data_IF_096476849127
#
_entry.id   IF_096476849127
#
_cell.length_a   1.000
_cell.length_b   1.000
_cell.length_c   1.000
_cell.angle_alpha   90.00
_cell.angle_beta   90.00
_cell.angle_gamma   90.00
#
_symmetry.space_group_name_H-M   'P 1'
#
loop_
_entity.id
_entity.type
_entity.pdbx_description
1 polymer ?
#
# COMPACT_ATOMS: atom_id res chain seq x y z
N UNK A 1 -70.56 -17.85 20.23
CA UNK A 1 -69.61 -19.15 20.90
C UNK A 1 -68.42 -18.36 21.49
N UNK A 2 -68.21 -18.80 22.97
CA UNK A 2 -67.26 -17.35 23.85
C UNK A 2 -66.58 -19.12 24.46
N UNK A 3 -65.14 -18.61 24.38
CA UNK A 3 -64.10 -19.52 25.14
C UNK A 3 -62.95 -18.71 25.91
N UNK A 4 -62.90 -18.12 26.77
CA UNK A 4 -61.80 -17.77 27.65
C UNK A 4 -61.33 -18.90 28.16
N UNK A 5 -59.73 -18.26 28.01
CA UNK A 5 -59.13 -19.65 28.75
C UNK A 5 -58.13 -18.49 30.09
N UNK A 6 -58.99 -18.58 31.14
CA UNK A 6 -58.01 -18.25 32.24
C UNK A 6 -57.24 -19.25 32.63
N UNK A 7 -56.06 -19.40 33.28
CA UNK A 7 -55.23 -19.91 34.19
C UNK A 7 -53.98 -18.99 34.65
N UNK A 8 -54.75 -18.29 36.08
CA UNK A 8 -53.43 -17.57 37.55
C UNK A 8 -52.28 -18.33 37.81
N UNK A 9 -51.60 -18.27 38.56
CA UNK A 9 -49.93 -18.55 38.40
C UNK A 9 -49.73 -18.78 40.13
N UNK A 10 -48.61 -19.98 39.52
CA UNK A 10 -47.37 -20.27 40.84
C UNK A 10 -46.47 -19.63 41.02
N UNK A 11 -46.97 -19.24 42.35
CA UNK A 11 -45.61 -18.44 42.75
C UNK A 11 -44.58 -19.18 43.74
N UNK A 12 -43.86 -19.78 43.34
CA UNK A 12 -42.76 -20.14 44.69
C UNK A 12 -41.35 -19.27 43.90
N UNK A 13 -40.84 -18.12 44.82
CA UNK A 13 -40.28 -18.50 45.82
C UNK A 13 -39.19 -18.46 45.81
N UNK A 14 -38.31 -17.50 46.53
CA UNK A 14 -36.75 -17.90 47.04
C UNK A 14 -35.70 -17.72 45.99
N UNK A 15 -35.12 -16.49 45.63
CA UNK A 15 -33.80 -16.24 46.11
C UNK A 15 -33.08 -14.63 46.13
N UNK A 16 -33.15 -14.16 47.11
CA UNK A 16 -32.58 -12.37 46.97
C UNK A 16 -30.68 -12.57 46.82
N UNK A 17 -30.20 -12.74 45.70
CA UNK A 17 -29.19 -12.67 45.50
C UNK A 17 -29.03 -11.37 45.17
N UNK A 18 -28.08 -10.57 45.86
CA UNK A 18 -27.32 -8.95 45.65
C UNK A 18 -26.23 -9.41 45.27
N UNK A 19 -25.95 -9.40 44.14
CA UNK A 19 -24.86 -9.26 43.26
C UNK A 19 -24.56 -7.39 43.01
N UNK A 20 -23.50 -7.18 42.97
CA UNK A 20 -23.42 -5.98 42.93
C UNK A 20 -23.36 -6.40 41.04
N UNK A 21 -24.22 -5.05 40.52
CA UNK A 21 -24.37 -5.12 38.91
C UNK A 21 -22.92 -4.30 38.73
N UNK A 22 -22.08 -4.97 38.42
CA UNK A 22 -20.66 -4.57 37.82
C UNK A 22 -21.15 -4.36 36.07
N UNK A 23 -21.27 -3.58 35.86
CA UNK A 23 -21.52 -2.68 34.57
C UNK A 23 -20.43 -2.98 33.54
N UNK A 24 -20.42 -4.71 33.05
CA UNK A 24 -19.45 -4.17 31.95
C UNK A 24 -19.66 -3.49 30.99
N UNK A 25 -19.14 -2.50 31.08
CA UNK A 25 -18.96 -1.44 30.02
C UNK A 25 -18.40 -2.22 28.49
N UNK A 26 -19.12 -2.87 27.91
CA UNK A 26 -18.34 -3.69 26.65
C UNK A 26 -17.65 -2.43 25.99
N UNK A 27 -16.70 -2.52 25.62
CA UNK A 27 -16.33 -1.03 25.18
C UNK A 27 -16.55 -2.04 23.72
N UNK A 28 -17.27 -1.34 23.08
CA UNK A 28 -17.61 -1.97 21.20
C UNK A 28 -16.40 -1.48 21.05
N UNK A 29 -15.60 -2.59 20.23
CA UNK A 29 -14.35 -2.48 19.69
C UNK A 29 -14.53 -0.86 18.26
N UNK A 30 -13.85 0.06 18.62
CA UNK A 30 -14.06 1.04 17.82
C UNK A 30 -13.69 0.27 16.45
N UNK A 31 -15.09 0.48 15.48
CA UNK A 31 -14.30 -0.05 14.02
C UNK A 31 -12.67 1.11 13.67
N UNK A 32 -11.86 0.57 13.66
CA UNK A 32 -11.02 1.02 13.12
C UNK A 32 -11.16 1.82 11.39
N UNK A 33 -10.96 3.05 11.58
CA UNK A 33 -11.49 3.95 10.41
C UNK A 33 -10.78 3.38 10.18
N UNK A 34 -11.34 3.31 8.15
CA UNK A 34 -10.50 2.64 7.08
C UNK A 34 -9.19 3.88 6.94
N UNK A 35 -8.24 3.02 6.98
CA UNK A 35 -6.78 3.35 6.95
C UNK A 35 -5.94 3.19 5.41
N UNK A 36 -5.92 4.37 4.98
CA UNK A 36 -5.24 3.89 3.55
C UNK A 36 -3.76 3.13 3.87
N UNK A 37 -3.45 2.24 3.08
CA UNK A 37 -1.68 1.64 3.42
C UNK A 37 -1.33 1.55 1.85
N UNK A 38 -0.07 1.26 1.93
CA UNK A 38 0.46 1.22 0.89
C UNK A 38 0.47 -0.82 0.49
N UNK A 39 -0.19 -1.10 0.28
CA UNK A 39 -0.26 -2.55 -0.16
C UNK A 39 0.81 -3.44 -1.36
N UNK A 40 1.32 -2.65 -2.32
CA UNK A 40 1.96 -3.34 -2.86
C UNK A 40 3.09 -2.21 -3.70
N UNK A 41 4.33 -2.45 -4.19
CA UNK A 41 4.72 -1.77 -5.11
C UNK A 41 5.79 -3.18 -6.18
N UNK A 42 5.19 -2.26 -7.13
CA UNK A 42 5.83 -2.83 -8.49
C UNK A 42 6.96 -2.31 -9.42
N UNK A 43 7.85 -3.13 -9.95
CA UNK A 43 8.82 -2.43 -10.75
C UNK A 43 9.09 -3.57 -11.97
N UNK A 44 8.88 -2.41 -13.38
CA UNK A 44 8.57 -3.31 -14.22
C UNK A 44 9.68 -2.09 -15.32
N UNK A 45 9.62 -1.95 -16.73
CA UNK A 45 10.10 -1.33 -17.51
C UNK A 45 8.93 -0.99 -18.41
N UNK A 46 9.28 0.63 -18.68
CA UNK A 46 8.55 1.24 -19.57
C UNK A 46 9.81 0.80 -21.57
N UNK A 47 9.60 -0.59 -21.75
CA UNK A 47 10.42 -0.18 -23.04
C UNK A 47 9.17 1.20 -24.33
N UNK A 48 10.18 1.86 -24.75
CA UNK A 48 9.79 2.86 -25.64
C UNK A 48 9.79 2.66 -27.22
N UNK A 49 10.88 1.49 -27.43
CA UNK A 49 11.07 1.08 -28.59
C UNK A 49 9.58 0.26 -28.94
N UNK A 50 9.24 -0.60 -27.47
CA UNK A 50 8.05 -1.60 -28.28
C UNK A 50 6.59 -0.59 -27.62
N UNK A 51 6.78 0.84 -27.12
CA UNK A 51 5.75 1.67 -26.46
C UNK A 51 4.83 0.29 -25.67
N UNK A 52 5.55 -0.07 -24.56
CA UNK A 52 4.39 -0.93 -23.77
C UNK A 52 5.64 -1.55 -22.26
N UNK A 53 4.62 -1.31 -21.63
CA UNK A 53 5.48 -2.27 -20.20
C UNK A 53 5.26 -3.45 -20.24
N UNK A 54 6.89 -3.91 -19.33
CA UNK A 54 7.33 -5.10 -20.12
C UNK A 54 8.26 -5.82 -18.92
N UNK A 55 7.90 -7.00 -18.50
CA UNK A 55 9.10 -7.40 -17.26
C UNK A 55 10.15 -6.94 -17.66
N UNK A 56 11.09 -6.55 -16.46
CA UNK A 56 12.45 -5.83 -17.06
C UNK A 56 13.73 -6.99 -17.41
N UNK A 57 13.43 -8.40 -17.69
CA UNK A 57 14.17 -9.19 -18.59
C UNK A 57 13.94 -9.29 -19.70
N UNK A 58 12.36 -8.71 -20.08
CA UNK A 58 11.62 -8.72 -21.44
C UNK A 58 11.94 -7.37 -22.19
N UNK A 59 12.96 -6.45 -21.55
CA UNK A 59 13.35 -5.03 -22.41
C UNK A 59 13.99 -4.98 -23.67
N UNK A 60 13.82 -4.37 -24.48
CA UNK A 60 15.05 -4.92 -25.82
C UNK A 60 16.06 -4.46 -26.00
N UNK A 61 16.13 -3.14 -24.68
CA UNK A 61 17.49 -2.47 -24.45
C UNK A 61 18.16 -2.62 -23.27
N UNK A 62 18.57 -3.62 -23.00
CA UNK A 62 19.29 -4.02 -21.73
C UNK A 62 20.50 -2.67 -20.97
N UNK A 63 20.85 -1.63 -21.59
CA UNK A 63 21.81 -0.64 -21.38
C UNK A 63 21.04 0.27 -20.99
N UNK A 64 19.79 0.50 -20.98
CA UNK A 64 18.99 1.62 -20.20
C UNK A 64 18.47 2.46 -21.75
N UNK A 65 18.99 2.28 -22.77
CA UNK A 65 18.73 3.24 -23.61
C UNK A 65 17.52 3.03 -24.26
N UNK A 66 16.08 4.11 -24.58
CA UNK A 66 14.93 3.92 -24.61
C UNK A 66 14.32 3.20 -23.44
N UNK A 67 14.49 3.36 -22.82
CA UNK A 67 13.60 2.18 -21.40
C UNK A 67 13.66 3.28 -20.19
N UNK A 68 12.33 2.84 -19.27
CA UNK A 68 12.00 3.64 -18.23
C UNK A 68 12.04 3.09 -16.86
N UNK A 69 12.85 3.27 -15.92
CA UNK A 69 11.88 2.42 -14.88
C UNK A 69 10.38 2.61 -14.38
N UNK A 70 9.32 1.60 -14.75
CA UNK A 70 7.97 1.83 -14.35
C UNK A 70 8.08 1.55 -12.79
N UNK A 71 7.58 2.48 -11.75
CA UNK A 71 7.35 1.43 -10.59
C UNK A 71 5.74 1.57 -10.29
N UNK A 72 4.77 0.94 -10.18
CA UNK A 72 3.47 1.17 -10.02
C UNK A 72 3.19 1.00 -8.62
N UNK A 73 3.21 2.26 -7.77
CA UNK A 73 2.20 1.65 -6.07
C UNK A 73 1.11 1.91 -6.08
N UNK A 74 0.46 0.43 -5.28
CA UNK A 74 -1.22 0.51 -4.81
C UNK A 74 -0.91 0.46 -4.01
N UNK A 75 -2.07 1.38 -3.53
CA UNK A 75 -2.68 2.00 -2.04
C UNK A 75 -4.13 1.13 -1.71
N UNK A 76 -4.04 0.56 -0.88
CA UNK A 76 -5.55 0.13 -0.65
C UNK A 76 -6.35 0.78 0.69
N UNK A 77 -7.76 0.93 0.71
CA UNK A 77 -8.67 1.58 1.79
C UNK A 77 -9.15 2.68 1.11
N UNK A 78 -9.95 3.33 1.61
CA UNK A 78 -10.39 4.59 0.93
C UNK A 78 -9.58 5.74 2.81
N UNK A 79 -9.94 6.82 2.16
CA UNK A 79 -9.74 8.23 2.47
C UNK A 79 -10.59 9.32 2.25
N UNK A 80 -11.67 9.80 3.52
CA UNK A 80 -12.54 10.63 3.52
C UNK A 80 -12.19 12.10 4.24
N UNK A 81 -10.53 12.37 4.45
CA UNK A 81 -9.96 13.02 4.81
C UNK A 81 -10.32 14.31 3.98
N UNK A 82 -10.02 15.70 4.81
CA UNK A 82 -9.66 17.06 3.94
C UNK A 82 -8.70 17.10 3.60
N UNK A 83 -7.54 16.56 3.80
CA UNK A 83 -5.89 17.12 3.63
C UNK A 83 -5.69 15.81 2.62
N UNK A 84 -4.52 17.00 1.86
CA UNK A 84 -4.21 16.08 0.70
C UNK A 84 -3.16 14.98 0.71
N UNK A 85 -3.23 13.75 0.77
CA UNK A 85 -2.18 12.25 0.66
C UNK A 85 -1.19 13.01 0.27
N UNK A 86 0.29 12.32 0.60
CA UNK A 86 1.40 12.68 0.08
C UNK A 86 1.83 11.46 -0.32
N UNK A 87 2.35 11.08 -1.80
CA UNK A 87 3.17 9.74 -1.78
C UNK A 87 4.72 10.27 -1.95
N UNK A 88 5.59 10.05 -1.42
CA UNK A 88 6.80 10.00 -2.05
C UNK A 88 7.50 8.72 -2.15
N UNK A 89 7.90 8.75 -3.41
CA UNK A 89 9.05 7.34 -4.00
C UNK A 89 10.45 7.98 -4.24
N UNK A 90 11.48 6.80 -2.98
CA UNK A 90 12.69 6.71 -3.71
C UNK A 90 13.14 5.88 -4.14
N UNK A 91 13.53 6.00 -4.93
CA UNK A 91 14.53 5.00 -5.51
C UNK A 91 15.96 5.02 -5.36
N UNK A 92 16.52 4.12 -4.57
CA UNK A 92 18.03 4.10 -5.09
C UNK A 92 18.78 2.82 -5.04
N UNK A 93 20.31 2.65 -5.58
CA UNK A 93 21.01 1.82 -5.82
C UNK A 93 22.01 2.48 -5.72
N UNK A 94 23.70 1.61 -4.56
CA UNK A 94 24.69 1.98 -4.45
C UNK A 94 25.45 1.74 -5.76
N UNK A 95 26.68 2.88 -5.82
CA UNK A 95 27.85 2.48 -6.81
C UNK A 95 27.74 1.07 -6.92
N UNK A 96 28.14 0.66 -8.13
CA UNK A 96 28.96 -1.10 -8.73
C UNK A 96 29.41 -1.11 -9.71
N UNK A 97 30.22 -2.13 -9.59
CA UNK A 97 31.45 -2.26 -10.30
C UNK A 97 31.90 -3.51 -11.03
N UNK A 98 31.73 -4.39 -11.75
CA UNK A 98 31.60 -5.79 -12.71
C UNK A 98 33.02 -5.94 -13.64
N UNK A 99 33.29 -7.16 -14.20
CA UNK A 99 34.36 -7.06 -15.20
C UNK A 99 33.54 -6.78 -16.55
N UNK A 100 32.34 -7.74 -16.60
CA UNK A 100 31.67 -7.04 -17.74
C UNK A 100 30.68 -6.36 -17.73
N UNK A 101 30.02 -5.61 -16.98
CA UNK A 101 29.19 -4.17 -16.84
C UNK A 101 30.30 -2.78 -17.23
N UNK A 102 31.05 -3.19 -16.12
CA UNK A 102 32.47 -1.93 -15.88
C UNK A 102 32.02 -1.38 -14.68
N UNK A 103 31.73 0.29 -14.92
CA UNK A 103 31.56 0.72 -13.37
C UNK A 103 30.68 1.59 -13.64
N UNK A 104 29.33 1.29 -12.95
CA UNK A 104 28.10 1.56 -12.97
C UNK A 104 27.84 2.72 -11.16
N UNK A 105 27.32 4.29 -11.85
CA UNK A 105 27.21 5.24 -10.74
C UNK A 105 26.27 4.82 -9.66
N UNK A 106 26.36 5.17 -8.56
CA UNK A 106 25.60 5.44 -7.49
C UNK A 106 23.65 6.08 -8.13
N UNK A 107 22.52 5.53 -8.06
CA UNK A 107 21.34 5.47 -8.43
C UNK A 107 20.51 6.52 -7.56
N UNK A 108 20.04 7.46 -7.30
CA UNK A 108 19.10 8.24 -6.50
C UNK A 108 18.02 8.89 -7.36
N UNK A 109 16.93 8.81 -7.52
CA UNK A 109 16.03 9.81 -7.68
C UNK A 109 14.88 9.90 -6.79
N UNK A 110 14.34 11.19 -6.84
CA UNK A 110 13.16 11.00 -5.61
C UNK A 110 11.76 11.93 -6.52
N UNK A 111 10.39 11.66 -6.23
CA UNK A 111 9.23 12.03 -6.67
C UNK A 111 8.46 12.25 -6.08
N UNK A 112 7.68 12.84 -5.53
CA UNK A 112 6.42 13.11 -4.92
C UNK A 112 5.30 13.30 -5.61
N UNK A 113 3.92 12.91 -5.25
CA UNK A 113 2.47 12.90 -5.56
C UNK A 113 1.91 13.78 -4.41
N UNK A 114 1.28 14.36 -5.13
CA UNK A 114 -0.03 14.45 -4.18
C UNK A 114 -1.19 14.21 -4.72
N UNK A 115 -2.32 13.06 -3.66
CA UNK A 115 -3.33 12.56 -3.95
C UNK A 115 -4.45 13.22 -3.14
N UNK A 116 -5.56 13.48 -4.50
CA UNK A 116 -6.22 14.25 -4.00
C UNK A 116 -7.71 13.97 -4.06
N UNK A 117 -8.02 12.54 -4.36
CA UNK A 117 -8.56 11.52 -3.99
C UNK A 117 -8.08 10.00 -4.39
N UNK A 118 -8.30 8.98 -3.67
CA UNK A 118 -8.53 7.62 -4.03
C UNK A 118 -10.10 7.11 -4.31
N UNK A 119 -9.51 5.96 -5.26
CA UNK A 119 -10.86 5.21 -5.65
C UNK A 119 -11.60 4.88 -4.68
N UNK A 120 -12.83 4.95 -4.54
CA UNK A 120 -13.78 4.13 -4.18
C UNK A 120 -13.59 2.54 -3.71
N UNK A 121 -13.38 2.08 -4.54
CA UNK A 121 -13.30 0.28 -4.65
C UNK A 121 -11.94 0.13 -4.02
N UNK A 122 -11.62 0.46 -3.39
CA UNK A 122 -10.47 0.13 -2.70
C UNK A 122 -9.05 -0.25 -2.79
N UNK A 123 -8.61 0.14 -3.97
CA UNK A 123 -7.53 -0.03 -4.86
C UNK A 123 -7.20 1.26 -5.72
N UNK A 124 -6.04 2.16 -5.46
CA UNK A 124 -5.61 3.14 -5.88
C UNK A 124 -4.02 2.87 -6.50
N UNK A 125 -3.83 2.56 -7.87
CA UNK A 125 -2.96 2.50 -8.67
C UNK A 125 -2.29 3.90 -9.01
N UNK A 126 -0.83 3.98 -8.37
CA UNK A 126 0.06 5.51 -8.75
C UNK A 126 1.20 5.25 -9.62
N UNK A 127 1.27 5.70 -10.93
CA UNK A 127 2.24 5.02 -11.38
C UNK A 127 3.44 6.44 -11.40
N UNK A 128 5.01 5.83 -10.96
CA UNK A 128 6.07 6.42 -11.59
C UNK A 128 6.52 6.09 -12.32
N UNK A 129 7.66 7.18 -13.54
CA UNK A 129 8.14 6.99 -14.09
C UNK A 129 9.63 7.57 -14.27
N UNK A 130 10.77 6.98 -14.08
CA UNK A 130 11.82 7.49 -13.28
C UNK A 130 13.12 7.05 -14.73
N UNK A 131 14.53 7.58 -14.90
CA UNK A 131 14.99 7.62 -15.61
C UNK A 131 16.19 6.08 -15.44
N UNK A 132 15.90 5.35 -16.21
CA UNK A 132 16.58 3.91 -16.16
C UNK A 132 18.18 3.95 -15.69
N UNK A 133 18.37 3.09 -14.42
CA UNK A 133 19.83 3.27 -14.15
C UNK A 133 19.88 1.63 -14.11
N UNK A 134 20.59 1.17 -14.41
CA UNK A 134 21.01 -0.23 -14.56
C UNK A 134 21.61 -0.94 -13.13
N UNK A 135 21.33 -1.57 -12.07
CA UNK A 135 22.07 -1.79 -10.84
C UNK A 135 21.54 -3.47 -10.43
N UNK A 136 22.51 -4.01 -10.46
CA UNK A 136 21.95 -5.02 -9.48
C UNK A 136 21.01 -5.26 -7.86
N UNK A 137 21.09 -3.99 -7.49
CA UNK A 137 20.65 -4.32 -5.98
C UNK A 137 20.10 -2.89 -5.85
N UNK A 138 18.36 -2.92 -6.39
CA UNK A 138 17.94 -1.51 -6.02
C UNK A 138 16.88 -1.45 -5.09
N UNK A 139 16.74 -0.14 -4.26
CA UNK A 139 15.96 0.16 -3.43
C UNK A 139 14.60 0.95 -3.95
N UNK A 140 13.91 0.37 -3.84
CA UNK A 140 12.24 1.21 -4.37
C UNK A 140 11.69 1.58 -2.41
N UNK A 141 11.91 2.88 -2.06
CA UNK A 141 10.77 3.13 -1.21
C UNK A 141 9.77 4.59 -1.24
N UNK A 142 8.76 3.63 -0.77
CA UNK A 142 7.87 5.00 -0.89
C UNK A 142 7.02 5.23 0.53
N UNK A 143 6.46 6.08 0.77
CA UNK A 143 6.26 6.71 1.87
C UNK A 143 4.82 7.72 1.71
N UNK A 144 4.06 7.30 2.51
CA UNK A 144 2.73 8.17 2.19
C UNK A 144 2.73 9.29 3.90
N UNK A 145 2.36 10.02 3.40
CA UNK A 145 2.07 10.86 4.74
C UNK A 145 0.86 11.65 3.88
N UNK A 146 0.19 12.41 5.35
CA UNK A 146 -0.77 13.17 5.51
C UNK A 146 -1.93 13.11 6.27
N UNK A 147 -3.29 14.00 6.50
CA UNK A 147 -4.59 13.41 6.54
C UNK A 147 -4.27 12.96 8.39
N UNK A 148 -2.81 12.66 9.06
CA UNK A 148 -2.74 11.98 9.97
C UNK A 148 -2.09 10.96 10.01
N UNK A 149 -2.11 10.14 8.38
CA UNK A 149 -1.46 8.66 8.11
C UNK A 149 -0.06 8.86 7.97
N UNK A 150 0.50 7.92 8.39
CA UNK A 150 1.62 8.19 7.69
C UNK A 150 2.84 6.48 7.85
N UNK A 151 3.07 6.53 6.83
CA UNK A 151 3.04 4.27 6.13
C UNK A 151 4.29 4.55 5.36
N UNK A 152 5.11 3.75 5.58
CA UNK A 152 6.42 3.33 4.66
C UNK A 152 6.51 1.69 4.19
N UNK A 153 6.77 1.28 2.90
CA UNK A 153 7.07 0.53 2.58
C UNK A 153 7.86 0.21 1.68
N UNK A 154 8.97 -0.97 1.57
CA UNK A 154 10.24 -0.68 0.62
C UNK A 154 10.12 -2.38 0.03
N UNK A 155 10.46 -2.03 -1.47
CA UNK A 155 10.96 -2.82 -2.23
C UNK A 155 12.47 -3.05 -2.86
N UNK A 156 13.05 -4.19 -2.77
CA UNK A 156 14.14 -4.76 -2.90
C UNK A 156 14.54 -5.57 -4.07
N UNK A 157 14.74 -5.51 -5.23
CA UNK A 157 14.59 -5.43 -6.81
C UNK A 157 15.57 -5.21 -7.16
N UNK A 158 15.71 -5.33 -8.48
CA UNK A 158 17.12 -5.28 -9.56
C UNK A 158 16.59 -4.74 -10.86
N UNK A 159 17.45 -3.82 -11.63
CA UNK A 159 17.56 -3.27 -12.77
C UNK A 159 18.15 -4.12 -13.65
N UNK A 160 18.89 -5.33 -14.00
CA UNK A 160 20.04 -5.66 -14.74
C UNK A 160 20.10 -4.83 -15.73
N UNK A 161 21.77 -5.08 -16.04
CA UNK A 161 22.44 -4.68 -17.16
C UNK A 161 22.43 -5.85 -17.91
N UNK A 162 22.83 -5.63 -19.25
CA UNK A 162 23.50 -6.78 -19.99
C UNK A 162 24.57 -6.97 -20.05
N UNK A 163 24.90 -8.45 -19.33
CA UNK A 163 26.03 -9.17 -19.13
C UNK A 163 26.34 -9.73 -19.99
#
# INVERSE_FOLDING_TARGET
MTSRIDLRPLALGFALLLAPATQSVSAAPKAAAPAVTISAIEAQVYDRQQGAIVATDAASDPYGMNVDAFIVVKLQGTYEGNAPLKLKLLVSAPKESSEAAGNRPAWKVTQTRDLAALSENGVTQVPFIVPYQCASKVKVTVTLTGGGLKGSKTLDTSFPCAE
#
